data_IF_267646821778
#
_entry.id   IF_267646821778
#
_cell.length_a   1.000
_cell.length_b   1.000
_cell.length_c   1.000
_cell.angle_alpha   90.00
_cell.angle_beta   90.00
_cell.angle_gamma   90.00
#
_symmetry.space_group_name_H-M   'P 1'
#
loop_
_entity.id
_entity.type
_entity.pdbx_description
1 polymer ?
#
# COMPACT_ATOMS: atom_id res chain seq x y z
N UNK A 1 2.17 -32.03 19.27
CA UNK A 1 2.47 -32.52 20.50
C UNK A 1 3.82 -33.50 20.04
N UNK A 2 4.96 -33.36 20.84
CA UNK A 2 6.16 -34.19 20.24
C UNK A 2 5.95 -35.66 20.87
N UNK A 3 6.32 -36.54 20.30
CA UNK A 3 6.40 -38.04 20.48
C UNK A 3 7.70 -38.04 21.23
N UNK A 4 8.13 -38.91 22.30
CA UNK A 4 9.47 -38.47 22.43
C UNK A 4 10.41 -39.40 22.37
N UNK A 5 9.69 -40.41 21.46
CA UNK A 5 10.72 -41.79 20.90
C UNK A 5 10.82 -41.57 19.17
N UNK A 6 10.33 -39.96 18.70
CA UNK A 6 10.74 -39.82 17.90
C UNK A 6 11.56 -38.49 17.68
N UNK A 7 12.31 -38.39 16.95
CA UNK A 7 12.77 -36.89 16.94
C UNK A 7 11.86 -36.04 15.86
N UNK A 8 11.72 -34.94 17.05
CA UNK A 8 11.00 -33.68 16.07
C UNK A 8 11.42 -33.22 15.37
N UNK A 9 10.54 -33.04 13.81
CA UNK A 9 11.05 -32.91 12.45
C UNK A 9 10.96 -31.16 12.77
N UNK A 10 12.07 -30.56 11.77
CA UNK A 10 12.31 -29.18 11.83
C UNK A 10 12.68 -29.50 10.48
N UNK A 11 11.37 -28.99 9.24
CA UNK A 11 11.73 -29.27 7.74
C UNK A 11 12.31 -28.15 6.98
N UNK A 12 11.90 -26.70 7.63
CA UNK A 12 12.72 -25.58 7.12
C UNK A 12 14.11 -25.13 7.77
N UNK A 13 14.54 -25.84 8.70
CA UNK A 13 15.77 -25.65 9.21
C UNK A 13 15.99 -24.17 10.19
N UNK A 14 14.35 -23.47 10.42
CA UNK A 14 14.68 -22.36 11.34
C UNK A 14 14.73 -22.64 12.73
N UNK A 15 14.81 -23.54 13.22
CA UNK A 15 15.41 -24.25 14.72
C UNK A 15 14.38 -24.08 15.75
N UNK A 16 12.72 -24.05 14.88
CA UNK A 16 11.53 -24.45 15.54
C UNK A 16 11.04 -25.99 15.55
N UNK A 17 11.01 -26.78 16.11
CA UNK A 17 9.86 -27.70 15.57
C UNK A 17 8.42 -27.43 14.75
N UNK A 18 8.05 -28.50 14.08
CA UNK A 18 6.91 -28.71 13.67
C UNK A 18 5.41 -28.35 14.88
N UNK A 19 5.91 -28.56 16.17
CA UNK A 19 4.76 -28.86 16.89
C UNK A 19 4.55 -27.21 17.92
N UNK A 20 5.83 -26.24 17.68
CA UNK A 20 5.54 -24.79 17.98
C UNK A 20 5.77 -24.26 16.26
N UNK A 21 5.75 -24.69 15.19
CA UNK A 21 5.47 -23.57 14.22
C UNK A 21 4.28 -23.22 13.54
N UNK A 22 3.62 -22.08 12.97
CA UNK A 22 2.39 -22.61 12.05
C UNK A 22 2.58 -22.87 10.55
N UNK A 23 3.70 -22.80 10.47
CA UNK A 23 3.86 -23.84 9.25
C UNK A 23 5.52 -24.27 8.89
N UNK A 24 5.50 -25.42 9.34
CA UNK A 24 7.07 -26.23 9.24
C UNK A 24 7.58 -26.05 8.09
N UNK A 25 7.11 -26.03 7.05
CA UNK A 25 7.89 -25.44 5.85
C UNK A 25 8.17 -24.55 5.14
N UNK A 26 7.99 -23.54 6.25
CA UNK A 26 8.52 -22.19 5.84
C UNK A 26 9.19 -21.52 6.87
N UNK A 27 10.63 -21.23 6.57
CA UNK A 27 11.39 -20.68 7.42
C UNK A 27 11.12 -19.14 7.89
N UNK A 28 10.96 -18.51 7.18
CA UNK A 28 10.41 -17.34 7.35
C UNK A 28 8.87 -17.28 8.40
N UNK A 29 8.25 -18.47 8.77
CA UNK A 29 7.36 -18.48 9.66
C UNK A 29 7.49 -18.75 11.19
N UNK A 30 7.32 -18.80 12.10
CA UNK A 30 7.87 -19.05 13.70
C UNK A 30 7.40 -17.85 14.58
N UNK A 31 7.48 -18.72 15.88
CA UNK A 31 6.82 -17.98 17.28
C UNK A 31 8.24 -17.13 17.51
N UNK A 32 8.22 -15.23 17.89
CA UNK A 32 9.01 -14.58 17.68
C UNK A 32 9.99 -13.89 16.93
N UNK A 33 9.56 -14.35 15.52
CA UNK A 33 10.12 -13.53 14.61
C UNK A 33 9.46 -12.19 14.90
N UNK A 34 10.18 -11.01 13.51
CA UNK A 34 9.43 -9.81 13.66
C UNK A 34 8.53 -10.10 12.13
N UNK A 35 7.41 -9.56 12.07
CA UNK A 35 6.51 -9.13 10.89
C UNK A 35 7.38 -8.60 9.66
N UNK A 36 7.50 -9.08 8.66
CA UNK A 36 7.73 -8.12 7.05
C UNK A 36 6.33 -8.15 6.57
N UNK A 37 6.56 -7.02 5.96
CA UNK A 37 5.22 -6.56 5.44
C UNK A 37 4.64 -7.32 3.79
N UNK A 38 4.55 -8.36 3.75
CA UNK A 38 4.55 -9.53 2.88
C UNK A 38 3.14 -10.32 2.52
N UNK A 39 2.41 -9.94 3.63
CA UNK A 39 1.29 -10.49 3.90
C UNK A 39 1.37 -11.99 4.68
N UNK A 40 2.39 -12.63 5.07
CA UNK A 40 2.23 -13.16 5.73
C UNK A 40 2.13 -13.47 7.23
N UNK A 41 1.88 -14.44 8.14
CA UNK A 41 1.94 -14.25 9.67
C UNK A 41 3.86 -14.82 10.49
N UNK A 42 4.44 -14.18 10.08
CA UNK A 42 5.78 -14.07 10.50
C UNK A 42 5.62 -14.63 11.75
N UNK A 43 5.37 -14.19 12.87
CA UNK A 43 5.45 -14.39 14.29
C UNK A 43 4.91 -15.85 14.84
N UNK A 44 3.48 -16.16 13.66
CA UNK A 44 2.88 -16.94 14.23
C UNK A 44 1.92 -16.63 15.34
N UNK A 45 1.46 -15.21 15.80
CA UNK A 45 0.43 -14.55 16.92
C UNK A 45 -1.24 -14.80 16.00
N UNK A 46 -1.32 -15.22 15.15
CA UNK A 46 -2.45 -15.38 14.08
C UNK A 46 -2.96 -13.82 14.21
N UNK A 47 -1.92 -12.89 13.65
CA UNK A 47 -1.98 -11.43 13.07
C UNK A 47 -0.67 -11.26 11.47
N UNK A 48 -1.26 -10.69 11.18
CA UNK A 48 -0.47 -10.53 9.93
C UNK A 48 0.23 -8.94 9.16
N UNK A 49 1.13 -8.58 9.56
CA UNK A 49 1.95 -7.48 9.05
C UNK A 49 1.60 -6.47 10.35
N UNK A 50 0.98 -6.54 12.03
CA UNK A 50 0.51 -6.13 12.62
C UNK A 50 1.12 -5.36 12.91
N UNK A 51 2.77 -4.98 13.16
CA UNK A 51 3.72 -4.13 13.06
C UNK A 51 3.67 -2.77 12.28
N UNK A 52 3.00 -2.95 10.88
CA UNK A 52 2.45 -2.26 10.14
C UNK A 52 1.88 -1.35 10.50
N UNK A 53 0.55 -1.33 11.77
CA UNK A 53 -0.62 -0.36 11.60
C UNK A 53 -0.52 1.01 12.00
N UNK A 54 0.73 0.92 12.39
CA UNK A 54 0.91 2.59 13.27
C UNK A 54 2.29 3.15 12.64
N UNK A 55 2.97 2.26 11.92
CA UNK A 55 4.18 2.75 11.22
C UNK A 55 3.35 3.58 9.30
N UNK A 56 4.05 4.20 9.40
CA UNK A 56 3.94 5.37 8.10
C UNK A 56 5.52 6.12 7.38
N UNK A 57 5.77 5.13 6.51
CA UNK A 57 7.53 5.13 6.59
C UNK A 57 7.78 6.59 5.62
N UNK A 58 6.79 6.95 4.49
CA UNK A 58 7.09 7.88 3.89
C UNK A 58 6.39 8.52 4.36
N UNK A 59 5.32 8.84 6.13
CA UNK A 59 4.87 10.42 5.98
C UNK A 59 3.72 10.71 5.09
N UNK A 60 2.73 10.08 4.24
CA UNK A 60 2.00 10.52 3.41
C UNK A 60 0.44 10.71 4.48
N UNK A 61 0.67 10.27 5.79
CA UNK A 61 -0.60 9.99 6.72
C UNK A 61 -1.45 8.48 6.62
N UNK A 62 -1.03 7.71 5.79
CA UNK A 62 -1.40 6.20 5.74
C UNK A 62 -0.50 5.64 6.45
N UNK A 63 -1.44 4.47 6.74
CA UNK A 63 -0.22 3.59 7.25
C UNK A 63 0.46 2.37 6.42
N UNK A 64 1.71 1.92 6.71
CA UNK A 64 2.29 0.90 5.57
C UNK A 64 1.27 -0.13 5.17
N UNK A 65 0.87 -0.78 6.46
CA UNK A 65 -0.17 -1.92 6.32
C UNK A 65 -1.54 -1.60 5.26
N UNK A 66 -2.09 -0.45 5.84
CA UNK A 66 -3.06 0.31 4.97
C UNK A 66 -2.64 0.27 3.12
N UNK A 67 -1.54 0.93 3.20
CA UNK A 67 -0.53 0.73 2.04
C UNK A 67 -1.23 -0.28 1.00
N UNK A 68 -0.28 -1.23 1.33
CA UNK A 68 0.11 -2.33 1.06
C UNK A 68 -1.29 -3.41 0.96
N UNK A 69 -2.04 -3.70 2.02
CA UNK A 69 -3.28 -4.19 2.25
C UNK A 69 -4.32 -3.84 1.29
N UNK A 70 -4.60 -2.70 1.50
CA UNK A 70 -5.46 -2.02 0.88
C UNK A 70 -5.90 -1.10 -0.03
N UNK A 71 -4.54 -0.41 -0.46
CA UNK A 71 -4.85 0.36 -1.34
C UNK A 71 -3.75 0.32 -2.36
N UNK A 72 -2.73 -0.95 -2.50
CA UNK A 72 -1.75 -0.63 -3.44
C UNK A 72 -0.85 0.34 -4.18
N UNK A 73 -0.38 0.82 -2.50
CA UNK A 73 0.45 2.01 -2.86
C UNK A 73 1.67 1.44 -2.40
N UNK A 74 2.71 1.90 -2.66
CA UNK A 74 4.13 1.74 -2.42
C UNK A 74 4.47 2.84 -1.03
N UNK A 75 4.73 1.86 0.44
CA UNK A 75 4.38 2.67 1.62
C UNK A 75 5.55 2.97 2.17
N UNK A 76 7.00 3.15 0.64
CA UNK A 76 7.94 3.79 1.00
C UNK A 76 8.13 5.03 0.13
N UNK A 77 6.40 5.72 -0.81
CA UNK A 77 7.18 6.70 -1.53
C UNK A 77 5.66 7.11 -1.40
N UNK A 78 5.80 8.61 -0.99
CA UNK A 78 4.11 9.27 -0.13
C UNK A 78 3.54 9.93 -2.06
N UNK A 79 3.81 9.53 -3.14
CA UNK A 79 3.42 9.94 -4.48
C UNK A 79 3.34 8.25 -5.28
N UNK A 80 2.62 7.52 -5.10
CA UNK A 80 3.09 5.97 -5.49
C UNK A 80 3.43 5.93 -7.44
N UNK A 81 2.59 6.81 -7.66
CA UNK A 81 2.47 7.47 -9.65
C UNK A 81 2.99 8.26 -9.95
N UNK A 82 3.36 9.57 -9.36
CA UNK A 82 4.14 10.32 -9.66
C UNK A 82 3.61 11.50 -10.12
N UNK A 83 2.62 12.12 -9.66
CA UNK A 83 1.53 12.92 -10.36
C UNK A 83 1.77 14.54 -10.10
N UNK A 84 2.41 14.14 -8.80
CA UNK A 84 2.62 15.31 -7.81
C UNK A 84 1.33 15.25 -6.83
N UNK A 85 0.41 14.21 -6.83
CA UNK A 85 -0.39 14.29 -5.25
C UNK A 85 0.38 13.00 -4.60
N UNK A 86 -0.32 13.28 -3.37
CA UNK A 86 0.76 12.27 -2.33
C UNK A 86 -0.87 11.26 -1.98
N UNK A 87 -0.49 9.97 -2.10
CA UNK A 87 -1.23 8.47 -2.11
C UNK A 87 -2.37 9.10 -1.19
N UNK A 88 -2.50 9.63 0.42
CA UNK A 88 -3.16 9.52 1.49
C UNK A 88 -3.80 11.04 1.16
N UNK A 89 -3.51 12.40 0.30
CA UNK A 89 -4.21 13.52 -0.22
C UNK A 89 -4.85 12.39 -1.06
N UNK A 90 -4.53 11.49 -1.97
CA UNK A 90 -5.90 11.35 -3.19
C UNK A 90 -7.45 10.47 -2.61
N UNK A 91 -6.37 9.62 -1.68
CA UNK A 91 -7.40 8.73 -0.90
C UNK A 91 -8.44 9.53 -0.09
N UNK A 92 -8.00 10.31 0.81
CA UNK A 92 -8.69 11.05 1.48
C UNK A 92 -9.69 11.87 0.75
N UNK A 93 -9.76 12.87 -0.26
CA UNK A 93 -10.65 13.50 -1.50
C UNK A 93 -11.18 12.53 -2.22
N UNK A 94 -10.73 11.23 -2.33
CA UNK A 94 -11.67 10.90 -3.61
C UNK A 94 -11.19 11.26 -4.88
N UNK A 95 -10.86 11.86 -5.52
CA UNK A 95 -10.60 12.72 -7.12
C UNK A 95 -9.98 11.92 -8.03
N UNK A 96 -8.66 11.61 -7.54
CA UNK A 96 -7.77 11.06 -8.32
C UNK A 96 -7.26 9.22 -7.81
N UNK A 97 -6.60 8.63 -8.79
CA UNK A 97 -5.98 7.59 -8.36
C UNK A 97 -4.94 7.37 -8.21
N UNK A 98 -4.41 6.97 -6.64
CA UNK A 98 -2.72 7.08 -5.83
C UNK A 98 -2.33 5.80 -6.76
N UNK A 99 -2.51 5.17 -8.08
CA UNK A 99 -1.45 3.75 -8.56
C UNK A 99 -1.83 4.44 -10.44
N UNK A 100 -2.53 5.49 -10.30
CA UNK A 100 -2.84 5.85 -12.22
C UNK A 100 -2.34 7.58 -12.04
N UNK A 101 -1.49 7.53 -12.32
CA UNK A 101 -0.90 9.24 -12.68
C UNK A 101 -2.08 10.12 -13.61
N UNK A 102 -2.45 11.23 -13.12
CA UNK A 102 -2.83 12.00 -13.41
C UNK A 102 -2.30 13.15 -14.07
N UNK A 103 -2.63 13.55 -15.60
CA UNK A 103 -1.75 14.56 -16.11
C UNK A 103 -2.54 15.82 -15.82
N UNK A 104 -1.53 16.73 -16.08
CA UNK A 104 -2.29 18.19 -16.46
C UNK A 104 -1.52 18.00 -18.11
N UNK A 105 -2.32 17.58 -19.08
CA UNK A 105 -1.39 17.78 -20.32
C UNK A 105 -1.27 19.34 -20.98
N UNK A 106 -1.89 20.19 -20.76
CA UNK A 106 -2.42 21.22 -21.04
C UNK A 106 -1.55 22.20 -20.50
N UNK A 107 -1.33 21.86 -19.41
CA UNK A 107 0.02 23.00 -18.76
C UNK A 107 -0.85 24.25 -17.83
N UNK A 108 -2.28 23.75 -17.79
CA UNK A 108 -2.94 25.19 -17.31
C UNK A 108 -2.78 24.88 -15.54
N UNK A 109 -2.46 23.79 -15.31
CA UNK A 109 -2.35 23.48 -13.16
C UNK A 109 -3.68 23.33 -12.90
N UNK A 110 -4.55 22.60 -13.71
CA UNK A 110 -5.62 21.98 -13.26
C UNK A 110 -5.11 20.41 -13.85
N UNK A 111 -5.46 19.08 -13.30
CA UNK A 111 -5.87 18.30 -13.86
C UNK A 111 -6.27 17.42 -14.16
N UNK A 112 -6.33 16.46 -14.59
CA UNK A 112 -7.57 15.63 -15.50
C UNK A 112 -8.46 15.11 -14.09
N UNK A 113 -8.58 15.55 -12.70
CA UNK A 113 -9.48 14.89 -12.14
C UNK A 113 -10.16 16.39 -11.36
N UNK A 114 -9.30 17.17 -11.88
CA UNK A 114 -10.19 18.97 -11.98
C UNK A 114 -10.44 19.45 -12.77
N UNK A 115 -10.11 19.41 -14.11
CA UNK A 115 -10.57 19.58 -15.28
C UNK A 115 -11.34 18.71 -16.16
N UNK A 116 -12.75 18.77 -16.47
CA UNK A 116 -13.09 17.70 -17.30
C UNK A 116 -13.08 17.63 -18.57
N UNK A 117 -12.04 18.57 -19.31
CA UNK A 117 -11.36 18.43 -20.40
C UNK A 117 -9.91 18.74 -20.61
N UNK A 118 -9.31 18.08 -19.76
CA UNK A 118 -7.55 18.44 -19.56
C UNK A 118 -6.81 18.28 -21.37
N UNK A 119 -7.34 18.84 -22.46
CA UNK A 119 -6.83 19.19 -23.52
C UNK A 119 -7.54 20.23 -24.13
N UNK A 120 -7.99 21.09 -23.29
CA UNK A 120 -8.39 22.63 -23.86
C UNK A 120 -7.82 23.70 -22.55
N UNK A 121 -6.80 23.79 -22.36
CA UNK A 121 -6.48 24.96 -21.30
C UNK A 121 -7.37 26.18 -20.58
N UNK A 122 -8.37 26.30 -21.57
CA UNK A 122 -9.21 27.38 -21.27
C UNK A 122 -10.82 27.07 -20.38
N UNK A 123 -10.47 25.21 -20.67
CA UNK A 123 -11.91 24.37 -19.14
C UNK A 123 -10.93 24.30 -18.20
N UNK A 124 -11.28 24.75 -17.44
CA UNK A 124 -10.87 24.34 -16.20
C UNK A 124 -11.89 25.25 -14.76
N UNK A 125 -12.27 24.83 -13.58
CA UNK A 125 -12.76 24.88 -12.45
C UNK A 125 -12.39 26.65 -12.50
N UNK A 126 -13.49 27.40 -12.79
CA UNK A 126 -13.50 28.93 -12.27
C UNK A 126 -12.88 29.95 -13.82
N UNK A 127 -12.73 29.16 -15.09
CA UNK A 127 -12.49 29.72 -16.32
C UNK A 127 -14.09 30.72 -16.70
N UNK A 128 -13.64 31.80 -17.44
CA UNK A 128 -14.47 32.32 -18.12
C UNK A 128 -15.38 31.95 -19.15
N UNK A 129 -16.43 31.38 -18.99
CA UNK A 129 -17.52 30.73 -20.06
C UNK A 129 -17.78 31.53 -21.20
N UNK A 130 -16.74 31.32 -22.40
CA UNK A 130 -17.02 32.24 -23.53
C UNK A 130 -18.68 31.52 -23.96
N UNK A 131 -19.14 32.33 -24.42
CA UNK A 131 -20.30 32.50 -25.00
C UNK A 131 -20.26 32.72 -26.78
N UNK A 132 -20.19 31.38 -27.03
CA UNK A 132 -19.83 31.49 -28.78
C UNK A 132 -21.19 31.88 -29.17
N UNK A 133 -21.18 33.06 -29.82
CA UNK A 133 -22.61 33.36 -30.19
C UNK A 133 -22.72 32.76 -31.97
N UNK A 134 -23.96 31.79 -32.07
CA UNK A 134 -23.90 31.08 -33.28
C UNK A 134 -24.81 31.96 -33.95
#
# INVERSE_FOLDING_TARGET
MSDPLVADSDSDLDGWYHFQNCDDDDFERAPERPEDLDGKDNDCDDLVDEDFYERDTDGDGLSDYSEYHNYSTSFDSADTDQDGVDDGTEIARGLSSPVFADYDRDNDGFYEYDDCDDLVGSTYPGAVEKVEWR
#
